data_IF_467113071618
#
_entry.id   IF_467113071618
#
_cell.length_a   1.000
_cell.length_b   1.000
_cell.length_c   1.000
_cell.angle_alpha   90.00
_cell.angle_beta   90.00
_cell.angle_gamma   90.00
#
_symmetry.space_group_name_H-M   'P 1'
#
loop_
_entity.id
_entity.type
_entity.pdbx_description
1 polymer ?
#
# COMPACT_ATOMS: atom_id res chain seq x y z
N UNK A 1 -0.94 3.12 6.32
CA UNK A 1 -0.55 2.08 7.37
C UNK A 1 -1.04 0.69 6.91
N UNK A 2 -2.39 0.66 6.97
CA UNK A 2 -3.26 -0.20 6.37
C UNK A 2 -3.18 -0.66 5.36
N UNK A 3 -2.68 -0.33 4.54
CA UNK A 3 -2.54 -0.47 2.85
C UNK A 3 -2.15 -1.75 2.23
N UNK A 4 -0.91 -1.93 3.23
CA UNK A 4 -0.13 -3.02 3.10
C UNK A 4 -0.99 -4.32 3.05
N UNK A 5 -1.26 -4.73 4.14
CA UNK A 5 -2.50 -5.92 4.64
C UNK A 5 -3.57 -6.13 2.91
N UNK A 6 -4.25 -4.79 3.04
CA UNK A 6 -5.35 -4.75 1.95
C UNK A 6 -4.79 -5.17 0.45
N UNK A 7 -3.86 -5.10 0.38
CA UNK A 7 -2.54 -4.84 -1.53
C UNK A 7 -2.55 -6.54 -1.19
N UNK A 8 -2.04 -6.75 -0.07
CA UNK A 8 -1.71 -8.32 -0.29
C UNK A 8 -2.75 -9.44 0.67
N UNK A 9 -3.66 -9.12 0.99
CA UNK A 9 -4.72 -9.96 1.82
C UNK A 9 -5.90 -10.23 0.90
N UNK A 10 -6.68 -9.32 0.63
CA UNK A 10 -7.45 -9.25 -0.41
C UNK A 10 -7.76 -9.86 -1.35
N UNK A 11 -6.19 -9.90 -2.25
CA UNK A 11 -5.96 -10.86 -3.09
C UNK A 11 -6.11 -12.39 -3.29
N UNK A 12 -6.01 -12.70 -2.30
CA UNK A 12 -5.99 -14.59 -1.33
C UNK A 12 -7.10 -14.84 -2.25
N UNK A 13 -8.85 -14.50 -2.34
CA UNK A 13 -10.02 -15.16 -2.43
C UNK A 13 -9.96 -15.19 -3.95
N UNK A 14 -9.20 -14.37 -4.81
CA UNK A 14 -9.33 -14.00 -6.41
C UNK A 14 -8.59 -15.50 -6.88
N UNK A 15 -7.54 -15.77 -5.87
CA UNK A 15 -6.62 -16.81 -7.01
C UNK A 15 -6.90 -17.73 -8.01
N UNK A 16 -8.14 -18.18 -7.71
CA UNK A 16 -9.32 -19.42 -8.63
C UNK A 16 -9.57 -18.59 -9.97
N UNK A 17 -10.06 -17.50 -9.64
CA UNK A 17 -10.52 -16.79 -10.55
C UNK A 17 -9.59 -16.48 -11.56
N UNK A 18 -8.71 -15.37 -11.33
CA UNK A 18 -7.35 -15.24 -11.68
C UNK A 18 -6.92 -15.98 -12.54
N UNK A 19 -6.32 -17.39 -11.83
CA UNK A 19 -5.97 -18.73 -12.81
C UNK A 19 -6.85 -19.03 -13.87
N UNK A 20 -8.34 -18.97 -13.73
CA UNK A 20 -8.84 -18.87 -15.03
C UNK A 20 -8.52 -18.30 -16.26
N UNK A 21 -8.71 -16.77 -15.60
CA UNK A 21 -8.42 -15.61 -16.83
C UNK A 21 -7.27 -15.57 -17.11
N UNK A 22 -6.24 -15.83 -16.69
CA UNK A 22 -4.50 -15.82 -17.58
C UNK A 22 -4.40 -17.04 -17.85
N UNK A 23 -5.06 -18.19 -18.10
CA UNK A 23 -5.25 -19.46 -18.02
C UNK A 23 -3.75 -20.04 -17.58
N UNK A 24 -3.49 -19.80 -16.91
CA UNK A 24 -2.27 -20.07 -15.73
C UNK A 24 -2.79 -21.00 -14.79
N UNK A 25 -1.52 -21.16 -14.22
CA UNK A 25 -1.51 -22.09 -12.96
C UNK A 25 -1.77 -21.76 -11.28
N UNK A 26 -2.49 -22.18 -10.53
CA UNK A 26 -2.29 -21.11 -8.97
C UNK A 26 -1.08 -20.97 -8.90
N UNK A 27 -0.06 -21.69 -8.45
CA UNK A 27 1.41 -21.63 -8.17
C UNK A 27 1.74 -20.18 -9.10
N UNK A 28 1.42 -20.14 -10.35
CA UNK A 28 1.69 -18.45 -11.53
C UNK A 28 1.31 -17.28 -10.43
N UNK A 29 0.10 -17.50 -10.69
CA UNK A 29 -0.93 -16.43 -10.00
C UNK A 29 -0.13 -16.24 -8.75
N UNK A 30 0.31 -16.88 -7.76
CA UNK A 30 0.78 -16.96 -6.28
C UNK A 30 2.40 -15.56 -6.62
N UNK A 31 2.69 -15.99 -7.77
CA UNK A 31 3.93 -14.93 -8.00
C UNK A 31 3.40 -13.48 -7.88
N UNK A 32 2.34 -13.15 -8.03
CA UNK A 32 1.91 -12.14 -7.78
C UNK A 32 1.88 -11.84 -6.25
N UNK A 33 1.26 -12.73 -5.58
CA UNK A 33 1.32 -12.43 -4.14
C UNK A 33 3.30 -11.85 -3.40
N UNK A 34 3.79 -13.12 -3.87
CA UNK A 34 4.85 -12.94 -4.07
C UNK A 34 5.94 -11.38 -4.32
N UNK A 35 5.58 -11.25 -5.72
CA UNK A 35 6.25 -10.21 -6.40
C UNK A 35 5.57 -8.73 -5.32
N UNK A 36 4.37 -9.06 -5.21
CA UNK A 36 3.94 -7.24 -4.27
C UNK A 36 4.45 -7.23 -2.73
N UNK A 37 4.99 -8.77 -2.15
CA UNK A 37 5.46 -8.64 -0.61
C UNK A 37 6.66 -8.27 -1.25
N UNK A 38 7.77 -8.90 -2.10
CA UNK A 38 8.79 -8.52 -2.32
C UNK A 38 9.14 -7.44 -2.64
N UNK A 39 7.95 -6.45 -3.24
CA UNK A 39 8.08 -4.91 -3.54
C UNK A 39 7.80 -4.29 -2.39
N UNK A 40 6.89 -4.95 -1.24
CA UNK A 40 6.95 -4.00 0.26
C UNK A 40 8.24 -4.19 0.89
N UNK A 41 8.40 -5.49 0.84
CA UNK A 41 9.94 -5.50 1.45
C UNK A 41 11.18 -4.70 1.32
N UNK A 42 11.28 -4.21 -0.38
CA UNK A 42 12.52 -3.61 -0.78
C UNK A 42 12.43 -2.20 -0.78
N UNK A 43 10.86 -2.12 -1.00
CA UNK A 43 10.43 -0.54 -0.72
C UNK A 43 10.52 0.60 0.55
N UNK A 44 10.33 -0.34 1.68
CA UNK A 44 10.72 -0.50 3.09
C UNK A 44 11.96 0.12 3.09
N UNK A 45 12.72 -0.30 2.69
CA UNK A 45 14.42 -0.02 2.85
C UNK A 45 14.52 1.30 1.54
N UNK A 46 14.06 1.34 0.81
CA UNK A 46 14.36 2.48 0.14
C UNK A 46 13.46 3.54 0.21
N UNK A 47 12.07 4.08 0.78
CA UNK A 47 11.44 4.76 1.72
C UNK A 47 11.57 6.18 2.57
N UNK A 48 12.58 4.76 3.33
CA UNK A 48 13.10 5.05 4.77
C UNK A 48 13.90 6.52 4.50
N UNK A 49 15.19 5.88 4.15
CA UNK A 49 16.60 7.29 3.53
C UNK A 49 15.75 8.02 3.14
N UNK A 50 15.39 7.82 1.96
CA UNK A 50 14.34 8.74 0.90
C UNK A 50 13.43 9.91 1.66
N UNK A 51 12.58 9.51 2.43
CA UNK A 51 11.75 10.25 3.58
C UNK A 51 12.41 11.47 4.01
N UNK A 52 13.84 10.73 4.48
CA UNK A 52 14.63 11.86 5.83
C UNK A 52 15.34 12.77 4.98
N UNK A 53 15.64 12.31 3.51
CA UNK A 53 16.23 13.32 2.66
C UNK A 53 15.51 14.60 1.93
N UNK A 54 14.39 13.88 1.14
CA UNK A 54 13.56 14.89 0.61
C UNK A 54 12.08 15.42 1.35
N UNK A 55 12.24 15.38 2.63
CA UNK A 55 10.79 15.42 3.69
C UNK A 55 9.91 14.51 3.30
N UNK A 56 8.67 14.47 4.32
CA UNK A 56 8.02 13.41 4.22
C UNK A 56 6.88 13.38 3.20
N UNK A 57 6.48 14.64 2.59
CA UNK A 57 5.58 15.06 1.14
C UNK A 57 5.81 14.04 -0.04
N UNK A 58 6.72 14.83 -0.28
CA UNK A 58 7.25 14.15 -1.56
C UNK A 58 7.74 12.93 -2.15
N UNK A 59 8.18 12.21 -1.22
CA UNK A 59 8.39 10.29 -1.44
C UNK A 59 6.67 10.12 -1.33
N UNK A 60 6.27 10.20 -0.32
CA UNK A 60 5.09 10.11 -0.40
C UNK A 60 3.58 10.37 -1.28
N UNK A 61 3.78 11.61 -1.93
CA UNK A 61 3.02 11.75 -3.37
C UNK A 61 3.96 10.87 -4.29
N UNK A 62 4.73 10.39 -4.44
CA UNK A 62 5.70 9.93 -5.29
C UNK A 62 4.57 8.33 -5.44
N UNK A 63 4.71 7.72 -3.99
CA UNK A 63 4.72 6.38 -3.83
C UNK A 63 3.09 6.31 -3.89
N UNK A 64 2.65 7.30 -3.57
CA UNK A 64 0.65 7.09 -4.09
C UNK A 64 0.47 7.32 -5.74
N UNK A 65 1.22 8.06 -6.79
CA UNK A 65 1.42 8.44 -7.62
C UNK A 65 1.55 7.07 -8.53
N UNK A 66 2.62 6.42 -7.97
CA UNK A 66 2.88 4.97 -8.11
C UNK A 66 2.35 3.87 -7.96
N UNK A 67 1.66 3.90 -6.75
CA UNK A 67 0.76 2.72 -6.67
C UNK A 67 -0.64 2.88 -7.53
N UNK A 68 -1.31 3.62 -7.65
CA UNK A 68 -2.62 4.57 -8.70
C UNK A 68 -2.15 4.36 -10.35
N UNK A 69 -1.03 4.36 -10.53
CA UNK A 69 -0.16 3.67 -12.18
C UNK A 69 -0.16 1.98 -11.79
N UNK A 70 0.45 1.71 -10.92
CA UNK A 70 0.30 0.32 -10.74
C UNK A 70 -0.82 -0.32 -10.37
N UNK A 71 -1.88 -0.14 -9.87
CA UNK A 71 -3.11 -0.75 -9.97
C UNK A 71 -4.14 -0.33 -10.57
N UNK A 72 -3.82 0.52 -11.84
CA UNK A 72 -4.65 0.54 -12.67
C UNK A 72 -3.82 -0.22 -14.07
N UNK A 73 -2.64 -0.51 -14.07
CA UNK A 73 -1.85 -1.63 -14.98
C UNK A 73 -2.04 -2.98 -14.35
N UNK A 74 -2.83 -3.18 -13.18
CA UNK A 74 -2.89 -4.56 -12.86
C UNK A 74 -4.48 -5.03 -13.72
N UNK A 75 -5.29 -4.06 -13.34
CA UNK A 75 -6.48 -4.47 -13.84
C UNK A 75 -6.43 -4.54 -15.31
N UNK A 76 -5.77 -3.67 -16.17
CA UNK A 76 -5.70 -4.18 -17.83
C UNK A 76 -4.66 -4.84 -18.06
N UNK A 77 -3.66 -5.78 -17.17
CA UNK A 77 -3.04 -6.46 -18.07
C UNK A 77 -3.40 -7.69 -18.44
N UNK A 78 -2.36 -7.90 -19.74
CA UNK A 78 -2.68 -8.88 -20.24
C UNK A 78 -1.86 -10.52 -19.87
N UNK A 79 -1.19 -10.44 -19.04
CA UNK A 79 -0.79 -11.46 -19.23
C UNK A 79 -0.14 -11.42 -17.63
N UNK A 80 0.19 -12.79 -17.62
CA UNK A 80 0.75 -13.38 -15.76
C UNK A 80 1.82 -12.38 -15.05
N UNK A 81 2.93 -12.35 -15.95
CA UNK A 81 4.07 -12.01 -15.95
C UNK A 81 4.14 -10.56 -15.82
N UNK A 82 3.35 -9.71 -16.79
CA UNK A 82 3.46 -8.07 -16.48
C UNK A 82 2.26 -7.87 -15.61
N UNK A 83 1.31 -8.53 -14.77
CA UNK A 83 0.73 -8.48 -13.95
C UNK A 83 1.71 -8.67 -12.94
N UNK A 84 2.60 -9.36 -12.58
CA UNK A 84 3.23 -9.74 -11.60
C UNK A 84 4.40 -8.81 -11.28
N UNK A 85 4.81 -7.73 -12.24
CA UNK A 85 5.96 -6.81 -12.34
C UNK A 85 5.06 -5.87 -11.90
N UNK A 86 3.88 -5.44 -11.90
CA UNK A 86 2.86 -4.52 -11.60
C UNK A 86 2.86 -4.64 -10.16
N UNK A 87 2.28 -5.85 -10.22
CA UNK A 87 2.24 -6.02 -8.31
C UNK A 87 3.36 -5.94 -7.43
N UNK A 88 4.71 -6.19 -8.01
CA UNK A 88 5.87 -5.77 -7.46
C UNK A 88 5.77 -4.29 -7.12
N UNK A 89 5.79 -3.29 -8.21
CA UNK A 89 5.72 -2.02 -8.60
C UNK A 89 4.46 -1.51 -7.20
N UNK A 90 3.62 -1.66 -7.17
CA UNK A 90 2.29 -1.53 -6.17
C UNK A 90 2.71 -2.24 -4.61
N UNK A 91 3.32 -3.36 -4.92
CA UNK A 91 3.70 -3.39 -3.11
C UNK A 91 5.03 -2.52 -2.61
N UNK A 92 6.12 -2.21 -3.68
CA UNK A 92 6.97 -0.68 -3.41
C UNK A 92 6.31 0.86 -3.42
N UNK A 93 5.14 0.69 -3.96
CA UNK A 93 4.45 2.20 -4.00
C UNK A 93 4.06 1.60 -2.60
N UNK A 94 3.32 0.61 -1.90
CA UNK A 94 2.47 0.68 -0.96
C UNK A 94 3.40 0.57 0.62
N UNK A 95 4.51 0.48 0.59
CA UNK A 95 5.71 0.50 1.45
C UNK A 95 5.84 2.22 1.64
N UNK A 96 5.86 2.46 0.38
CA UNK A 96 6.45 4.19 0.92
C UNK A 96 4.77 4.51 2.04
N UNK A 97 3.75 4.53 1.70
CA UNK A 97 2.70 4.55 2.55
C UNK A 97 2.64 4.46 4.09
N UNK A 98 3.24 3.25 4.09
CA UNK A 98 3.64 2.45 5.79
C UNK A 98 4.77 3.28 6.25
N UNK A 99 5.60 3.33 6.01
CA UNK A 99 6.85 3.83 6.46
C UNK A 99 6.52 5.48 6.55
N UNK A 100 6.11 6.13 5.52
CA UNK A 100 6.26 7.22 6.01
C UNK A 100 4.58 7.94 6.88
N UNK A 101 4.18 7.29 7.20
CA UNK A 101 3.23 7.37 7.56
C UNK A 101 3.60 6.93 8.96
N UNK A 102 4.45 5.77 9.87
CA UNK A 102 5.00 5.62 10.95
C UNK A 102 6.05 7.19 11.22
N UNK A 103 6.47 7.15 10.47
CA UNK A 103 7.65 8.48 10.31
C UNK A 103 7.10 10.07 10.47
N UNK A 104 6.01 9.93 10.05
CA UNK A 104 4.96 11.64 10.36
C UNK A 104 4.57 11.53 11.89
N UNK A 105 4.30 10.14 12.25
CA UNK A 105 3.35 9.61 13.72
C UNK A 105 4.88 10.25 14.74
N UNK A 106 6.04 9.95 14.28
CA UNK A 106 7.21 10.26 15.38
C UNK A 106 7.65 11.33 15.21
N UNK A 107 7.64 12.01 14.24
CA UNK A 107 7.81 13.76 13.95
C UNK A 107 7.14 14.57 14.15
N UNK A 108 5.59 14.20 14.69
CA UNK A 108 4.50 15.04 15.36
C UNK A 108 4.31 14.80 16.81
N UNK A 109 3.89 13.79 16.91
CA UNK A 109 4.07 13.11 18.27
C UNK A 109 5.22 12.75 19.10
N UNK A 110 5.12 12.79 20.51
CA UNK A 110 5.98 12.22 22.02
C UNK A 110 5.69 12.13 22.87
N UNK A 111 6.27 10.79 23.29
CA UNK A 111 5.86 10.55 24.74
C UNK A 111 4.19 9.86 25.07
N UNK A 112 3.63 9.84 25.73
CA UNK A 112 1.94 9.31 25.84
C UNK A 112 1.23 9.26 24.37
N UNK A 113 1.28 10.14 23.72
CA UNK A 113 0.51 10.68 22.51
C UNK A 113 1.07 10.07 21.17
N UNK A 114 2.46 9.67 21.19
CA UNK A 114 3.05 9.06 20.40
C UNK A 114 2.99 7.63 20.41
N UNK A 115 2.80 7.26 21.62
CA UNK A 115 2.51 5.59 21.96
C UNK A 115 1.10 5.10 21.79
N UNK A 116 -0.03 6.01 22.20
CA UNK A 116 -1.16 5.82 21.35
C UNK A 116 -1.66 5.70 20.21
N UNK A 117 -0.81 6.77 19.31
CA UNK A 117 -0.68 6.79 18.22
C UNK A 117 -0.56 5.35 17.00
N UNK A 118 0.84 5.10 17.57
CA UNK A 118 1.75 4.15 17.32
C UNK A 118 0.51 2.63 17.39
N UNK A 119 -0.22 2.60 18.74
CA UNK A 119 -1.10 1.49 19.71
C UNK A 119 -2.10 1.60 18.40
N UNK A 120 -2.84 2.51 17.58
CA UNK A 120 -3.54 2.71 17.15
C UNK A 120 -3.66 2.00 15.44
N UNK A 121 -2.41 2.90 15.35
CA UNK A 121 -1.79 1.83 14.01
C UNK A 121 -1.47 0.64 14.04
N UNK A 122 -0.72 0.55 15.12
CA UNK A 122 -0.66 -1.24 15.16
C UNK A 122 -2.21 -1.87 15.33
N UNK A 123 -2.71 -1.29 16.15
CA UNK A 123 -4.58 -2.15 15.91
C UNK A 123 -5.15 -2.41 14.63
N UNK A 124 -5.11 -1.29 13.79
CA UNK A 124 -5.87 -0.92 12.32
C UNK A 124 -5.36 -2.71 11.54
N UNK A 125 -3.21 -2.08 11.67
CA UNK A 125 -2.56 -3.14 11.10
C UNK A 125 -3.14 -4.71 11.39
N UNK A 126 -3.33 -4.63 12.44
CA UNK A 126 -4.02 -6.29 13.19
C UNK A 126 -4.98 -6.57 12.76
N UNK A 127 -6.21 -5.70 12.50
CA UNK A 127 -7.48 -5.73 11.95
C UNK A 127 -7.39 -6.40 10.60
N UNK A 128 -7.03 -5.59 9.61
CA UNK A 128 -6.69 -5.51 8.23
C UNK A 128 -6.52 -6.73 7.87
N UNK A 129 -5.27 -7.28 7.82
CA UNK A 129 -5.73 -8.86 7.79
C UNK A 129 -6.75 -10.04 7.50
N UNK A 130 -7.49 -9.56 8.78
CA UNK A 130 -9.04 -10.39 8.84
C UNK A 130 -10.09 -9.71 8.05
N UNK A 131 -10.31 -7.73 8.42
CA UNK A 131 -10.70 -7.52 7.31
C UNK A 131 -10.77 -7.85 6.12
N UNK A 132 -9.28 -7.61 5.42
CA UNK A 132 -9.28 -7.60 4.00
C UNK A 132 -9.58 -9.08 3.11
N UNK A 133 -9.87 -10.31 3.33
CA UNK A 133 -10.16 -11.49 2.98
C UNK A 133 -11.75 -11.92 2.86
N UNK A 134 -12.05 -11.02 4.07
CA UNK A 134 -13.63 -11.18 3.94
C UNK A 134 -14.32 -10.40 2.76
N UNK A 135 -13.52 -8.70 2.32
CA UNK A 135 -13.93 -8.10 2.16
C UNK A 135 -13.80 -8.09 -0.03
N UNK A 136 -12.75 -8.74 -0.05
CA UNK A 136 -12.13 -9.07 -1.07
C UNK A 136 -12.66 -10.73 -1.37
N UNK A 137 -13.17 -11.76 -0.71
CA UNK A 137 -14.07 -12.45 -1.10
C UNK A 137 -15.78 -11.98 -1.35
N UNK A 138 -16.65 -11.20 -0.62
CA UNK A 138 -17.20 -10.42 -1.15
C UNK A 138 -17.16 -9.68 -2.52
N UNK A 139 -16.18 -9.47 -2.78
CA UNK A 139 -16.08 -8.46 -4.09
C UNK A 139 -16.23 -9.50 -5.00
N UNK A 140 -15.01 -10.86 -4.74
CA UNK A 140 -14.98 -11.68 -6.35
C UNK A 140 -16.29 -12.08 -6.31
N UNK A 141 -17.07 -12.38 -5.30
CA UNK A 141 -18.81 -13.34 -5.88
C UNK A 141 -19.22 -12.48 -6.75
N UNK A 142 -18.68 -10.42 -6.48
CA UNK A 142 -20.35 -9.71 -6.85
C UNK A 142 -19.66 -9.17 -8.09
N UNK A 143 -18.73 -9.15 -8.37
CA UNK A 143 -17.62 -7.72 -9.68
C UNK A 143 -16.94 -8.73 -9.56
N UNK A 144 -16.13 -9.81 -9.88
CA UNK A 144 -14.73 -10.65 -10.08
C UNK A 144 -13.59 -10.02 -9.64
N UNK A 145 -12.48 -10.73 -9.89
CA UNK A 145 -11.48 -10.07 -9.19
C UNK A 145 -10.94 -8.53 -9.72
N UNK A 146 -10.93 -8.40 -10.73
CA UNK A 146 -11.06 -6.84 -10.89
C UNK A 146 -11.28 -5.96 -10.16
N UNK A 147 -12.85 -5.99 -9.53
CA UNK A 147 -13.40 -5.06 -8.44
C UNK A 147 -12.55 -4.89 -7.56
N UNK A 148 -11.51 -5.78 -6.62
CA UNK A 148 -10.20 -5.80 -5.58
C UNK A 148 -9.54 -4.54 -5.80
N UNK A 149 -9.13 -4.89 -7.15
CA UNK A 149 -8.44 -3.57 -7.71
C UNK A 149 -9.32 -2.39 -7.77
N UNK A 150 -9.95 -2.50 -8.19
CA UNK A 150 -10.96 -1.10 -8.51
C UNK A 150 -11.36 -0.39 -7.24
N UNK A 151 -11.32 -0.92 -5.67
CA UNK A 151 -11.49 -1.25 -4.86
C UNK A 151 -9.99 0.07 -4.41
N UNK A 152 -9.00 -0.89 -4.44
CA UNK A 152 -7.89 -0.68 -3.81
C UNK A 152 -7.36 0.62 -4.87
N UNK A 153 -8.01 0.92 -6.31
CA UNK A 153 -7.64 2.18 -6.63
C UNK A 153 -8.51 3.03 -6.27
N UNK A 154 -9.82 3.49 -5.65
CA UNK A 154 -10.48 3.99 -4.93
C UNK A 154 -10.05 4.74 -3.81
N UNK A 155 -9.26 3.63 -2.82
CA UNK A 155 -8.46 3.87 -1.56
C UNK A 155 -7.29 4.80 -2.27
N UNK A 156 -6.81 4.42 -3.01
CA UNK A 156 -5.29 5.17 -3.40
C UNK A 156 -5.64 6.21 -3.48
N UNK A 157 -6.27 7.06 -4.88
CA UNK A 157 -7.25 8.40 -5.02
C UNK A 157 -7.59 8.96 -3.59
N UNK A 158 -8.45 8.52 -2.73
CA UNK A 158 -8.59 9.30 -1.62
C UNK A 158 -7.94 9.36 -0.70
N UNK A 159 -6.48 8.42 -0.69
CA UNK A 159 -5.08 9.01 0.17
C UNK A 159 -4.60 10.20 -0.14
N UNK A 160 -4.12 10.05 -2.03
CA UNK A 160 -3.83 11.19 -2.69
C UNK A 160 -4.44 12.21 -2.10
N UNK A 161 -5.80 12.50 -2.81
CA UNK A 161 -6.21 13.54 -2.28
C UNK A 161 -6.50 14.24 -0.58
N UNK A 162 -6.40 13.01 -0.16
CA UNK A 162 -5.99 13.61 1.72
C UNK A 162 -4.84 14.13 2.02
N UNK A 163 -3.59 13.41 1.34
CA UNK A 163 -2.57 13.87 1.37
C UNK A 163 -2.19 15.52 0.22
N UNK A 164 -2.79 15.19 -0.28
CA UNK A 164 -2.84 16.98 -1.17
C UNK A 164 -3.11 17.86 0.07
N UNK A 165 -4.18 17.58 0.57
CA UNK A 165 -4.98 18.43 0.99
C UNK A 165 -4.31 19.15 2.50
N UNK A 166 -3.40 18.11 3.25
CA UNK A 166 -2.72 18.40 4.34
C UNK A 166 -1.64 18.95 3.91
N UNK A 167 -1.25 20.49 3.79
CA UNK A 167 -0.76 21.50 2.76
C UNK A 167 0.75 21.63 3.20
N UNK A 168 0.95 20.95 4.81
CA UNK A 168 2.16 21.54 5.55
C UNK A 168 2.73 19.97 6.46
N UNK A 169 3.53 18.94 6.34
CA UNK A 169 4.24 18.27 6.93
C UNK A 169 5.29 18.42 6.97
N UNK A 170 6.43 19.26 8.14
CA UNK A 170 7.35 19.91 7.96
C UNK A 170 8.59 19.28 7.85
N UNK A 171 9.62 18.94 7.01
CA UNK A 171 10.52 18.66 7.11
C UNK A 171 11.35 18.22 8.53
N UNK A 172 11.94 16.82 9.15
CA UNK A 172 12.50 16.38 10.40
C UNK A 172 13.68 17.17 10.53
N UNK A 173 13.95 17.97 10.33
CA UNK A 173 15.32 18.97 10.48
C UNK A 173 15.14 20.53 11.19
N UNK A 174 13.88 20.80 11.44
CA UNK A 174 13.74 21.96 11.99
C UNK A 174 13.01 22.17 13.35
N UNK A 175 12.40 21.14 14.07
CA UNK A 175 12.07 21.16 15.50
C UNK A 175 13.14 21.36 16.38
N UNK A 176 14.28 20.53 16.30
CA UNK A 176 15.51 20.98 17.11
C UNK A 176 15.42 22.15 17.37
N UNK A 177 15.65 23.13 16.71
CA UNK A 177 16.13 24.62 16.70
C UNK A 177 15.78 25.72 17.44
N UNK A 178 14.67 25.13 17.93
CA UNK A 178 13.66 26.43 18.88
C UNK A 178 13.18 25.99 20.12
N UNK A 179 13.99 24.95 21.02
CA UNK A 179 14.39 25.07 22.41
C UNK A 179 15.50 25.66 22.93
#
# INVERSE_FOLDING_TARGET
TAFGPFVTDMYLPSLPSMGEYFKTTPSLVQLGLTASMIGLAAGQIFFGPLSDKYGRRSPMLAAMYLFIISTIGCIFAPTIEIFAILRLLQGIAGAGGIVISRSVATDMFTGKELAKTLAIIGAINGVAPVAAPIIGGGLTEGIDWKGIFWVLLALGIILLLGCRLIRQIPPAGKQHARQ
#
